data_IF_236814650453
#
_entry.id   IF_236814650453
#
_cell.length_a   1.000
_cell.length_b   1.000
_cell.length_c   1.000
_cell.angle_alpha   90.00
_cell.angle_beta   90.00
_cell.angle_gamma   90.00
#
_symmetry.space_group_name_H-M   'P 1'
#
loop_
_entity.id
_entity.type
_entity.pdbx_description
1 polymer ?
#
# COMPACT_ATOMS: atom_id res chain seq x y z
N UNK A 1 18.73 -27.79 -28.36
CA UNK A 1 18.87 -26.78 -27.90
C UNK A 1 18.10 -26.39 -26.50
N UNK A 2 19.02 -26.28 -25.44
CA UNK A 2 18.36 -26.03 -24.13
C UNK A 2 17.60 -24.24 -24.30
N UNK A 3 16.86 -24.63 -24.33
CA UNK A 3 15.56 -22.95 -23.90
C UNK A 3 15.61 -22.59 -22.73
N UNK A 4 16.69 -22.35 -21.91
CA UNK A 4 16.93 -21.68 -20.29
C UNK A 4 15.98 -20.06 -20.14
N UNK A 5 14.78 -20.80 -20.17
CA UNK A 5 14.00 -19.64 -19.81
C UNK A 5 14.08 -19.92 -18.45
N UNK A 6 14.74 -18.38 -18.12
CA UNK A 6 15.08 -18.20 -16.96
C UNK A 6 13.89 -16.95 -17.00
N UNK A 7 12.62 -17.61 -16.44
CA UNK A 7 11.38 -15.94 -16.05
C UNK A 7 12.24 -15.73 -14.80
N UNK A 8 12.61 -14.68 -14.72
CA UNK A 8 12.54 -13.59 -13.44
C UNK A 8 11.43 -13.76 -13.07
N UNK A 9 11.17 -14.02 -12.46
CA UNK A 9 9.20 -13.91 -11.39
C UNK A 9 9.52 -12.95 -10.58
N UNK A 10 8.96 -11.63 -11.41
CA UNK A 10 9.18 -10.47 -10.74
C UNK A 10 8.86 -10.67 -9.49
N UNK A 11 9.51 -10.18 -8.51
CA UNK A 11 8.94 -10.58 -7.15
C UNK A 11 7.60 -9.63 -6.46
N UNK A 12 6.21 -10.14 -6.63
CA UNK A 12 5.50 -9.36 -6.40
C UNK A 12 5.70 -8.45 -4.80
N UNK A 13 4.83 -7.08 -4.87
CA UNK A 13 4.76 -6.55 -3.61
C UNK A 13 4.02 -7.23 -2.44
N UNK A 14 4.51 -7.61 -1.08
CA UNK A 14 4.39 -7.95 -0.16
C UNK A 14 3.15 -6.49 0.53
N UNK A 15 2.00 -6.98 1.32
CA UNK A 15 1.58 -5.67 1.89
C UNK A 15 0.98 -6.11 3.36
N UNK A 16 0.93 -5.47 4.19
CA UNK A 16 0.65 -6.03 5.42
C UNK A 16 -1.17 -5.41 5.86
N UNK A 17 -2.12 -6.54 5.77
CA UNK A 17 -3.02 -5.93 5.96
C UNK A 17 -3.66 -6.05 7.79
N UNK A 18 -4.20 -4.45 7.60
CA UNK A 18 -4.69 -4.01 8.66
C UNK A 18 -6.78 -4.07 8.88
N UNK A 19 -6.94 -4.57 9.98
CA UNK A 19 -8.55 -4.25 10.27
C UNK A 19 -9.16 -3.10 10.45
N UNK A 20 -7.97 -2.16 11.09
CA UNK A 20 -8.42 -1.07 11.31
C UNK A 20 -6.82 -0.16 11.32
N UNK A 21 -7.54 0.97 10.66
CA UNK A 21 -6.22 1.76 10.28
C UNK A 21 -5.68 2.89 11.39
N UNK A 22 -6.45 2.60 12.68
CA UNK A 22 -5.77 3.09 14.26
C UNK A 22 -5.00 2.78 14.65
N UNK A 23 -4.46 0.95 14.23
CA UNK A 23 -3.72 -0.13 14.34
C UNK A 23 -2.25 0.17 14.09
N UNK A 24 -2.43 1.42 12.84
CA UNK A 24 -0.87 1.71 11.80
C UNK A 24 0.01 2.09 13.10
N UNK A 25 1.26 2.13 13.21
CA UNK A 25 2.25 2.07 13.69
C UNK A 25 2.62 3.34 13.15
N UNK A 26 2.84 4.84 13.94
CA UNK A 26 3.29 5.69 13.27
C UNK A 26 4.68 6.40 12.24
N UNK A 27 4.98 4.92 11.91
CA UNK A 27 6.21 4.57 10.78
C UNK A 27 5.96 3.82 10.15
N UNK A 28 4.03 3.64 9.58
CA UNK A 28 3.54 3.12 8.40
C UNK A 28 3.34 4.05 7.56
N UNK A 29 3.00 3.31 6.27
CA UNK A 29 2.16 4.34 5.09
C UNK A 29 0.84 3.62 5.26
N UNK A 30 -0.25 4.29 4.75
CA UNK A 30 -1.65 3.26 5.30
C UNK A 30 -2.16 3.86 3.94
N UNK A 31 -2.61 2.46 3.03
CA UNK A 31 -3.47 2.21 2.02
C UNK A 31 -4.94 2.10 2.51
N UNK A 32 -5.46 2.79 2.21
CA UNK A 32 -7.41 2.82 2.52
C UNK A 32 -7.99 2.43 1.21
N UNK A 33 -8.52 1.50 1.27
CA UNK A 33 -9.18 0.43 -0.11
C UNK A 33 -10.49 0.55 0.45
N UNK A 34 -11.83 1.51 -0.74
CA UNK A 34 -13.13 1.59 -0.30
C UNK A 34 -14.11 1.26 -1.40
N UNK A 35 -14.96 0.87 -1.50
CA UNK A 35 -16.04 0.99 -2.88
C UNK A 35 -17.07 1.73 -1.80
N UNK A 36 -17.32 3.19 -2.42
CA UNK A 36 -18.40 4.04 -2.05
C UNK A 36 -19.72 3.45 -2.22
N UNK A 37 -20.01 3.30 -1.26
CA UNK A 37 -21.91 2.29 -1.54
C UNK A 37 -22.21 0.86 -2.52
N UNK A 38 -20.66 0.49 -2.18
CA UNK A 38 -20.88 -1.00 -2.79
C UNK A 38 -21.08 -0.97 -4.38
N UNK A 39 -20.81 0.14 -5.01
CA UNK A 39 -20.15 0.84 -6.74
C UNK A 39 -18.77 0.83 -6.94
N UNK A 40 -18.49 -0.11 -7.85
CA UNK A 40 -16.93 0.13 -8.64
C UNK A 40 -17.42 1.44 -9.06
N UNK A 41 -16.52 2.24 -9.26
CA UNK A 41 -14.76 2.23 -8.89
C UNK A 41 -14.23 2.24 -7.98
N UNK A 42 -13.61 1.33 -7.20
CA UNK A 42 -12.81 0.83 -5.89
C UNK A 42 -11.95 1.95 -6.02
N UNK A 43 -11.76 3.04 -4.71
CA UNK A 43 -10.84 4.06 -4.69
C UNK A 43 -9.67 3.36 -3.82
N UNK A 44 -8.75 4.67 -3.92
CA UNK A 44 -7.88 4.14 -2.38
C UNK A 44 -7.47 5.84 -1.85
N UNK A 45 -7.17 5.99 -0.69
CA UNK A 45 -6.20 7.30 -0.20
C UNK A 45 -5.18 6.46 0.64
N UNK A 46 -4.65 7.42 0.26
CA UNK A 46 -2.95 7.27 1.56
C UNK A 46 -2.58 8.03 2.29
N UNK A 47 -2.63 7.72 3.41
CA UNK A 47 -2.58 8.32 4.74
C UNK A 47 -0.93 7.81 5.17
N UNK A 48 -0.30 8.86 6.24
CA UNK A 48 1.14 8.60 7.20
C UNK A 48 0.94 9.59 7.79
N UNK A 49 1.55 9.19 8.71
CA UNK A 49 2.14 10.01 10.14
C UNK A 49 3.39 10.50 9.85
N UNK A 50 3.62 11.55 10.77
CA UNK A 50 5.04 12.19 11.03
C UNK A 50 5.79 11.45 11.08
N UNK A 51 6.96 11.09 10.18
CA UNK A 51 7.73 10.09 10.03
C UNK A 51 9.67 10.80 10.09
N UNK A 52 9.95 10.81 10.97
CA UNK A 52 11.74 11.34 11.27
C UNK A 52 12.49 10.25 10.98
N UNK A 53 13.82 10.02 10.75
CA UNK A 53 14.65 9.42 10.62
C UNK A 53 15.82 10.05 9.64
N UNK A 54 17.29 10.41 10.55
CA UNK A 54 18.27 11.03 10.16
C UNK A 54 18.54 11.19 8.65
N UNK A 55 18.30 12.63 8.09
CA UNK A 55 17.85 12.79 6.69
C UNK A 55 17.33 13.14 5.72
N UNK A 56 15.79 12.46 6.54
CA UNK A 56 14.11 12.54 5.80
C UNK A 56 13.33 13.21 7.57
N UNK A 57 12.87 14.19 6.66
CA UNK A 57 12.14 14.48 8.13
C UNK A 57 10.68 14.46 6.41
N UNK A 58 9.12 14.09 6.76
CA UNK A 58 7.70 14.04 6.50
C UNK A 58 7.26 14.19 7.57
N UNK A 59 5.73 15.41 7.27
CA UNK A 59 5.12 16.17 7.82
C UNK A 59 4.07 14.61 7.69
N UNK A 60 2.96 14.93 8.69
CA UNK A 60 2.07 13.74 8.04
C UNK A 60 1.18 14.65 6.80
N UNK A 61 0.61 13.33 6.22
CA UNK A 61 -0.42 14.30 4.85
C UNK A 61 -1.64 12.78 4.85
N UNK A 62 -2.42 13.06 3.85
CA UNK A 62 -3.55 12.41 3.30
C UNK A 62 -3.92 12.95 1.86
N UNK A 63 -3.68 12.13 0.87
CA UNK A 63 -3.71 12.59 -0.29
C UNK A 63 -5.21 12.26 -0.88
N UNK A 64 -6.06 12.87 -1.52
CA UNK A 64 -7.51 12.81 -2.84
C UNK A 64 -7.57 11.30 -2.84
N UNK A 65 -8.65 10.95 -3.05
CA UNK A 65 -8.95 9.88 -3.55
C UNK A 65 -8.39 9.28 -4.99
N UNK A 66 -7.75 8.34 -5.06
CA UNK A 66 -7.27 7.63 -6.29
C UNK A 66 -7.60 6.40 -7.07
N UNK A 67 -7.21 5.84 -8.17
CA UNK A 67 -6.95 4.70 -8.12
C UNK A 67 -6.14 3.76 -7.50
N UNK A 68 -6.60 2.46 -7.28
CA UNK A 68 -6.05 1.69 -6.21
C UNK A 68 -4.37 1.56 -6.64
N UNK A 69 -4.09 1.10 -7.98
CA UNK A 69 -2.71 0.89 -8.34
C UNK A 69 -1.74 2.30 -8.43
N UNK A 70 -2.49 3.43 -8.22
CA UNK A 70 -1.80 4.48 -8.35
C UNK A 70 -1.47 4.96 -6.82
N UNK A 71 -2.60 4.88 -5.92
CA UNK A 71 -2.21 4.98 -4.18
C UNK A 71 -0.52 4.15 -4.00
N UNK A 72 -1.10 2.58 -4.32
CA UNK A 72 0.12 1.99 -4.08
C UNK A 72 1.54 1.84 -4.75
N UNK A 73 1.48 2.78 -5.88
CA UNK A 73 2.23 2.96 -6.64
C UNK A 73 3.55 4.10 -5.79
N UNK A 74 2.63 5.53 -5.43
CA UNK A 74 2.51 5.93 -4.55
C UNK A 74 3.60 5.80 -3.32
N UNK A 75 3.06 4.68 -2.78
CA UNK A 75 3.08 4.33 -1.45
C UNK A 75 4.60 3.31 -1.58
N UNK A 76 4.77 2.81 -2.48
CA UNK A 76 6.11 2.42 -2.89
C UNK A 76 7.03 3.52 -2.90
N UNK A 77 6.90 4.47 -3.24
CA UNK A 77 7.85 5.52 -3.57
C UNK A 77 8.08 6.20 -2.50
N UNK A 78 7.15 6.25 -1.62
CA UNK A 78 7.35 7.05 -0.30
C UNK A 78 8.57 5.82 0.52
N UNK A 79 7.59 5.17 0.91
CA UNK A 79 8.45 3.89 1.45
C UNK A 79 10.09 4.16 0.73
N UNK A 80 10.38 3.89 -0.27
CA UNK A 80 11.80 3.82 -0.73
C UNK A 80 12.73 5.00 -0.57
N UNK A 81 11.62 6.27 -0.66
CA UNK A 81 12.19 7.47 -0.77
C UNK A 81 12.75 8.15 0.73
N UNK A 82 11.69 7.77 2.04
CA UNK A 82 11.37 7.92 3.29
C UNK A 82 11.87 7.12 3.98
N UNK A 83 12.04 5.70 3.75
CA UNK A 83 12.39 4.82 4.58
C UNK A 83 11.75 4.32 5.98
N UNK A 84 10.25 4.47 5.54
CA UNK A 84 9.09 4.31 6.04
C UNK A 84 9.06 2.54 6.72
N UNK A 85 8.42 1.75 7.55
CA UNK A 85 9.06 0.97 7.94
C UNK A 85 8.25 -0.40 7.07
N UNK A 86 6.50 0.25 6.63
CA UNK A 86 5.95 -0.86 5.20
C UNK A 86 5.35 0.32 5.31
N UNK A 87 4.39 -0.60 4.28
CA UNK A 87 2.74 -0.30 3.59
C UNK A 87 1.68 -1.41 4.42
N UNK A 88 1.17 -0.95 4.94
CA UNK A 88 -0.52 -1.53 5.74
C UNK A 88 -1.33 -0.94 4.77
N UNK A 89 -2.02 -1.98 4.53
CA UNK A 89 -3.24 -1.79 3.28
C UNK A 89 -5.02 -2.13 4.57
N UNK A 90 -5.66 -1.19 4.92
CA UNK A 90 -6.87 -1.47 5.12
C UNK A 90 -7.83 -1.70 4.42
N UNK A 91 -8.75 -2.23 4.38
CA UNK A 91 -9.72 -2.69 3.30
C UNK A 91 -11.39 -2.52 4.07
N UNK A 92 -11.74 -1.99 3.14
CA UNK A 92 -13.74 -1.56 3.61
C UNK A 92 -14.12 -2.89 3.84
N UNK A 93 -14.11 -3.57 2.84
CA UNK A 93 -13.82 -5.23 2.67
C UNK A 93 -12.92 -6.17 1.85
N UNK A 94 -13.10 -7.63 2.42
CA UNK A 94 -11.71 -8.61 1.94
C UNK A 94 -11.99 -8.49 0.33
N UNK A 95 -13.45 -8.76 -0.14
CA UNK A 95 -13.36 -9.14 -1.52
C UNK A 95 -13.24 -7.55 -2.35
N UNK A 96 -12.62 -6.78 -2.02
CA UNK A 96 -12.01 -5.03 -2.38
C UNK A 96 -10.21 -5.47 -3.02
N UNK A 97 -9.45 -6.84 -2.52
CA UNK A 97 -9.09 -7.06 -2.97
C UNK A 97 -8.57 -7.74 -4.68
N UNK A 98 -7.51 -7.21 -5.35
CA UNK A 98 -7.77 -7.60 -6.14
C UNK A 98 -5.87 -8.09 -6.44
N UNK A 99 -5.85 -9.31 -6.36
CA UNK A 99 -4.08 -10.29 -6.39
C UNK A 99 -2.95 -9.76 -7.36
N UNK A 100 -4.05 -8.85 -8.49
CA UNK A 100 -3.14 -8.18 -9.49
C UNK A 100 -2.07 -7.39 -8.56
N UNK A 101 -2.31 -6.81 -7.52
CA UNK A 101 -1.82 -5.55 -7.00
C UNK A 101 -1.02 -6.41 -6.27
N UNK A 102 -0.69 -7.25 -5.75
CA UNK A 102 0.33 -7.94 -4.98
C UNK A 102 -0.31 -8.96 -3.85
N UNK A 103 0.17 -9.57 -2.81
CA UNK A 103 0.05 -10.64 -1.85
C UNK A 103 -0.06 -9.60 -0.37
N UNK A 104 -1.40 -10.13 0.12
CA UNK A 104 -1.55 -8.95 1.34
C UNK A 104 -0.93 -10.32 2.68
N UNK A 105 -0.56 -10.00 3.38
CA UNK A 105 0.15 -10.36 4.62
C UNK A 105 -1.08 -10.15 6.15
N UNK A 106 -1.86 -10.64 6.49
CA UNK A 106 -2.48 -10.91 8.05
C UNK A 106 -1.32 -9.96 8.78
N UNK A 107 -1.65 -9.00 9.59
CA UNK A 107 -0.71 -8.86 11.12
C UNK A 107 -1.07 -9.41 12.18
#
# INVERSE_FOLDING_TARGET
>A
MRLDTNVTAKKRPRYTLLDDPGSAAGNEIIVTIFDWQGKAPIRATLGWMAHSREGAHVGPDESEEVDVGLALAQAQRLLQRYGFRRIVIVLEHEDLWDPAWGDLVRR
#
